data_IF_109476406548
#
_entry.id   IF_109476406548
#
_cell.length_a   1.000
_cell.length_b   1.000
_cell.length_c   1.000
_cell.angle_alpha   90.00
_cell.angle_beta   90.00
_cell.angle_gamma   90.00
#
_symmetry.space_group_name_H-M   'P 1'
#
loop_
_entity.id
_entity.type
_entity.pdbx_description
1 polymer ?
#
# COMPACT_ATOMS: atom_id res chain seq x y z
N UNK A 1 -1.82 0.56 4.99
CA UNK A 1 -1.08 -0.35 4.10
C UNK A 1 -0.66 0.48 3.11
N UNK A 2 1.03 -0.74 2.60
CA UNK A 2 1.81 -0.02 1.36
C UNK A 2 1.91 -0.47 0.15
N UNK A 3 1.45 -0.13 -0.99
CA UNK A 3 1.19 -1.12 -1.94
C UNK A 3 2.63 -0.34 -3.27
N UNK A 4 2.97 -1.11 -3.77
CA UNK A 4 4.50 -1.31 -4.57
C UNK A 4 3.60 -1.50 -6.31
N UNK A 5 3.46 -1.03 -6.95
CA UNK A 5 3.38 -1.24 -8.49
C UNK A 5 3.89 -2.08 -9.43
N UNK A 6 3.94 -3.26 -9.96
CA UNK A 6 4.49 -3.57 -10.98
C UNK A 6 5.14 -3.39 -12.32
N UNK A 7 3.93 -2.36 -12.67
CA UNK A 7 4.41 -1.54 -13.89
C UNK A 7 4.60 -0.13 -13.30
N UNK A 8 5.20 1.05 -13.72
CA UNK A 8 5.12 2.58 -13.58
C UNK A 8 3.65 2.67 -14.63
N UNK A 9 3.08 1.99 -15.94
CA UNK A 9 1.84 2.49 -16.37
C UNK A 9 0.61 1.51 -15.83
N UNK A 10 1.05 1.11 -14.59
CA UNK A 10 -0.13 0.79 -13.94
C UNK A 10 -1.36 1.88 -13.47
N UNK A 11 -2.43 1.70 -13.43
CA UNK A 11 -3.89 2.42 -12.86
C UNK A 11 -3.59 2.46 -11.35
N UNK A 12 -3.11 3.55 -10.87
CA UNK A 12 -3.05 3.42 -9.57
C UNK A 12 -4.19 3.12 -8.41
N UNK A 13 -5.34 3.54 -9.00
CA UNK A 13 -6.60 4.03 -8.47
C UNK A 13 -7.40 2.39 -8.62
N UNK A 14 -7.21 1.93 -9.71
CA UNK A 14 -8.30 0.31 -10.10
C UNK A 14 -7.76 -0.58 -9.53
N UNK A 15 -5.50 -0.30 -9.04
CA UNK A 15 -4.96 -1.08 -8.21
C UNK A 15 -5.20 -1.13 -6.71
N UNK A 16 -5.89 -0.04 -6.68
CA UNK A 16 -6.32 0.29 -4.73
C UNK A 16 -7.28 -0.10 -4.59
N UNK A 17 -8.98 -0.23 -5.29
CA UNK A 17 -10.04 -0.82 -5.26
C UNK A 17 -10.00 -2.27 -5.12
N UNK A 18 -8.80 -2.77 -6.60
CA UNK A 18 -9.09 -4.21 -6.62
C UNK A 18 -8.34 -4.87 -5.43
N UNK A 19 -7.03 -4.14 -4.78
CA UNK A 19 -7.10 -4.49 -3.30
C UNK A 19 -7.70 -4.55 -2.56
N UNK A 20 -8.51 -3.35 -2.27
CA UNK A 20 -9.42 -3.40 -1.46
C UNK A 20 -10.42 -4.66 -1.16
N UNK A 21 -10.72 -4.81 -2.62
CA UNK A 21 -12.23 -5.53 -2.91
C UNK A 21 -11.15 -6.66 -2.67
N UNK A 22 -10.32 -7.27 -2.83
CA UNK A 22 -9.83 -8.66 -2.27
C UNK A 22 -9.88 -8.77 -1.06
N UNK A 23 -8.86 -7.65 -0.08
CA UNK A 23 -9.22 -7.82 1.36
C UNK A 23 -10.41 -8.22 2.00
N UNK A 24 -11.33 -7.62 1.21
CA UNK A 24 -13.00 -7.50 2.07
C UNK A 24 -13.50 -9.12 1.49
N UNK A 25 -12.69 -9.29 0.66
CA UNK A 25 -13.51 -11.07 0.62
C UNK A 25 -13.01 -12.17 1.30
N UNK A 26 -11.60 -11.12 1.75
CA UNK A 26 -11.19 -12.63 2.16
C UNK A 26 -10.79 -12.34 4.00
N UNK A 27 -11.03 -11.11 4.98
CA UNK A 27 -10.86 -10.62 5.69
C UNK A 27 -12.09 -10.08 6.28
N UNK A 28 -11.74 -9.79 7.62
CA UNK A 28 -13.23 -8.85 8.15
C UNK A 28 -12.82 -7.26 8.30
N UNK A 29 -13.89 -6.26 8.10
CA UNK A 29 -13.89 -4.81 8.00
C UNK A 29 -12.98 -4.68 8.72
N UNK A 30 -12.51 -4.59 9.66
CA UNK A 30 -11.80 -4.24 10.24
C UNK A 30 -10.53 -4.56 10.67
N UNK A 31 -9.76 -5.49 9.86
CA UNK A 31 -8.45 -5.60 8.99
C UNK A 31 -8.30 -5.16 7.79
N UNK A 32 -9.71 -4.58 6.75
CA UNK A 32 -8.92 -3.89 5.83
C UNK A 32 -8.33 -2.73 6.41
N UNK A 33 -7.51 -2.27 5.55
CA UNK A 33 -6.66 -0.51 5.78
C UNK A 33 -7.69 0.24 5.06
N UNK A 34 -7.71 1.46 5.53
CA UNK A 34 -8.78 2.44 5.28
C UNK A 34 -7.76 2.91 4.67
N UNK A 35 -6.41 3.15 4.41
CA UNK A 35 -5.02 3.90 4.07
C UNK A 35 -4.09 2.95 2.69
N UNK A 36 -4.44 2.92 1.64
CA UNK A 36 -3.19 2.51 0.57
C UNK A 36 -2.18 3.52 -0.05
N UNK A 37 -1.09 3.50 0.42
CA UNK A 37 -0.25 4.48 0.17
C UNK A 37 0.94 3.63 -0.78
N UNK A 38 1.02 4.48 -2.31
CA UNK A 38 1.47 3.91 -3.33
C UNK A 38 3.29 4.31 -3.33
N UNK A 39 4.12 3.17 -3.48
CA UNK A 39 5.47 3.60 -3.26
C UNK A 39 6.24 3.10 -4.80
N UNK A 40 7.05 3.50 -5.12
CA UNK A 40 7.67 2.87 -6.19
C UNK A 40 8.34 1.52 -5.97
N UNK A 41 9.25 1.41 -5.17
CA UNK A 41 10.01 0.43 -3.77
C UNK A 41 9.73 0.38 -2.41
N UNK A 42 9.77 -0.56 -1.95
CA UNK A 42 9.83 -1.46 -0.92
C UNK A 42 11.38 -0.64 -0.10
N UNK A 43 11.24 0.85 0.86
CA UNK A 43 12.23 0.74 1.44
C UNK A 43 12.96 -0.51 2.25
N UNK A 44 14.50 -0.89 1.94
CA UNK A 44 15.47 -2.18 2.47
C UNK A 44 16.35 -0.98 2.88
N UNK A 45 16.82 -2.23 4.39
CA UNK A 45 18.39 -1.87 4.92
C UNK A 45 19.12 -2.25 3.98
N UNK A 46 20.77 -1.73 4.33
CA UNK A 46 21.01 -2.56 3.77
C UNK A 46 21.43 -4.23 3.81
N UNK A 47 20.98 -5.29 4.42
CA UNK A 47 20.89 -6.53 4.84
C UNK A 47 19.34 -6.97 4.16
N UNK A 48 18.53 -6.12 3.84
CA UNK A 48 17.64 -6.05 2.87
C UNK A 48 16.03 -6.39 3.63
N UNK A 49 16.40 -6.42 4.55
CA UNK A 49 15.33 -5.93 5.46
C UNK A 49 14.37 -4.98 5.27
N UNK A 50 13.21 -4.64 5.64
CA UNK A 50 11.93 -3.57 5.56
C UNK A 50 12.94 -2.66 6.22
N UNK A 51 12.90 -1.31 5.95
CA UNK A 51 13.20 -0.14 6.36
C UNK A 51 12.03 0.22 7.19
N UNK A 52 11.04 0.35 8.17
CA UNK A 52 10.27 1.05 8.69
C UNK A 52 10.43 2.39 8.91
N UNK A 53 11.19 2.79 9.24
CA UNK A 53 11.65 4.08 9.40
C UNK A 53 12.01 5.23 8.01
N UNK A 54 11.91 4.75 7.19
CA UNK A 54 12.08 5.18 5.81
C UNK A 54 10.60 5.04 5.08
N UNK A 55 9.60 4.41 5.59
CA UNK A 55 8.32 4.52 4.87
C UNK A 55 7.58 5.99 5.21
N UNK A 56 6.98 6.30 4.31
CA UNK A 56 6.50 7.50 4.45
C UNK A 56 4.85 7.20 5.19
N UNK A 57 4.90 8.41 5.89
CA UNK A 57 3.19 8.74 6.88
C UNK A 57 2.34 8.39 6.06
N UNK A 58 1.53 7.77 6.30
CA UNK A 58 -0.07 7.76 5.53
C UNK A 58 -0.38 9.24 5.24
N UNK A 59 -0.61 9.76 4.31
CA UNK A 59 -0.88 11.29 4.01
C UNK A 59 -3.01 10.52 4.69
N UNK A 60 -3.08 11.50 5.80
CA UNK A 60 -4.50 11.41 5.73
C UNK A 60 -5.33 12.49 4.87
N UNK A 61 -5.33 12.05 3.94
CA UNK A 61 -6.18 13.44 2.74
C UNK A 61 -7.20 13.34 3.36
N UNK A 62 -8.02 14.74 4.45
CA UNK A 62 -9.26 15.08 4.85
C UNK A 62 -9.25 15.70 3.44
N UNK A 63 -10.29 15.21 2.54
CA UNK A 63 -11.13 15.94 1.63
C UNK A 63 -12.30 15.51 1.73
#
# INVERSE_FOLDING_TARGET
AYLVPRSATQDHEALRDEVKSHLKSSLPDYMVPTHLVLLEAMPLTPNGKLDRKALPAPVVSLA
#
